data_IF_727019763834
#
_entry.id   IF_727019763834
#
_cell.length_a   1.000
_cell.length_b   1.000
_cell.length_c   1.000
_cell.angle_alpha   90.00
_cell.angle_beta   90.00
_cell.angle_gamma   90.00
#
_symmetry.space_group_name_H-M   'P 1'
#
loop_
_entity.id
_entity.type
_entity.pdbx_description
1 polymer ?
#
# COMPACT_ATOMS: atom_id res chain seq x y z
N UNK A 1 8.32 -2.13 26.40
CA UNK A 1 6.24 -1.20 25.91
C UNK A 1 6.61 -0.64 24.56
N UNK A 2 5.43 -0.63 23.53
CA UNK A 2 5.90 0.38 22.54
C UNK A 2 5.08 1.64 23.13
N UNK A 3 5.88 2.69 22.45
CA UNK A 3 5.39 4.06 23.09
C UNK A 3 3.98 4.47 22.52
N UNK A 4 2.90 5.01 22.93
CA UNK A 4 1.69 5.29 22.73
C UNK A 4 1.80 5.81 21.19
N UNK A 5 2.13 6.56 20.33
CA UNK A 5 2.28 6.69 19.38
C UNK A 5 2.28 5.91 18.05
N UNK A 6 3.63 4.89 18.42
CA UNK A 6 4.03 3.69 18.27
C UNK A 6 2.81 2.70 17.93
N UNK A 7 2.10 2.85 18.94
CA UNK A 7 0.89 1.89 18.88
C UNK A 7 -0.50 2.36 18.09
N UNK A 8 -0.19 3.33 18.17
CA UNK A 8 -1.69 4.27 17.38
C UNK A 8 -1.39 4.40 16.35
N UNK A 9 0.03 4.64 15.66
CA UNK A 9 0.07 4.27 14.17
C UNK A 9 0.02 3.18 13.62
N UNK A 10 0.33 1.68 14.30
CA UNK A 10 -0.07 0.87 13.94
C UNK A 10 -1.10 0.11 14.03
N UNK A 11 -1.53 0.85 14.97
CA UNK A 11 -3.24 0.37 14.93
C UNK A 11 -3.95 0.93 13.63
N UNK A 12 -3.66 2.14 13.72
CA UNK A 12 -3.89 3.30 12.22
C UNK A 12 -3.69 2.11 10.85
N UNK A 13 -2.66 1.82 10.59
CA UNK A 13 -2.60 1.02 9.41
C UNK A 13 -3.15 -0.74 9.89
N UNK A 14 -2.87 -0.92 11.02
CA UNK A 14 -4.12 -2.30 11.03
C UNK A 14 -5.20 -2.28 10.42
N UNK A 15 -5.94 -1.31 10.91
CA UNK A 15 -7.07 -0.92 10.44
C UNK A 15 -7.27 -0.97 9.37
N UNK A 16 -6.80 0.46 8.41
CA UNK A 16 -6.34 0.31 7.55
C UNK A 16 -6.51 -0.89 6.22
N UNK A 17 -5.29 -1.50 6.56
CA UNK A 17 -5.14 -2.95 5.77
C UNK A 17 -6.14 -3.72 6.04
N UNK A 18 -6.81 -3.91 7.10
CA UNK A 18 -8.15 -4.91 7.02
C UNK A 18 -9.24 -4.25 6.43
N UNK A 19 -9.22 -3.17 6.05
CA UNK A 19 -10.58 -2.40 5.15
C UNK A 19 -9.81 -2.83 3.37
N UNK A 20 -8.85 -2.51 3.28
CA UNK A 20 -8.57 -2.75 2.46
C UNK A 20 -8.43 -3.84 1.52
N UNK A 21 -7.94 -5.25 2.53
CA UNK A 21 -8.32 -6.63 2.12
C UNK A 21 -9.31 -6.84 1.61
N UNK A 22 -10.28 -6.47 2.89
CA UNK A 22 -11.37 -6.78 2.65
C UNK A 22 -12.15 -6.28 1.35
N UNK A 23 -11.69 -5.04 0.83
CA UNK A 23 -12.27 -4.68 -0.43
C UNK A 23 -11.80 -5.20 -1.26
N UNK A 24 -10.86 -5.91 -1.29
CA UNK A 24 -9.74 -6.25 -2.75
C UNK A 24 -10.22 -8.10 -2.31
N UNK A 25 -10.61 -8.93 -1.61
CA UNK A 25 -11.68 -9.90 -1.60
C UNK A 25 -12.66 -9.68 -1.92
N UNK A 26 -13.83 -8.63 -1.88
CA UNK A 26 -14.79 -8.59 -2.23
C UNK A 26 -14.68 -8.26 -3.99
N UNK A 27 -13.24 -7.89 -4.39
CA UNK A 27 -13.41 -7.49 -5.70
C UNK A 27 -12.92 -9.01 -6.37
N UNK A 28 -12.34 -9.75 -6.31
CA UNK A 28 -11.76 -11.22 -5.76
C UNK A 28 -13.18 -12.33 -6.22
N UNK A 29 -14.30 -11.66 -5.46
CA UNK A 29 -15.84 -12.38 -5.46
C UNK A 29 -16.30 -12.21 -6.17
N UNK A 30 -16.07 -11.49 -7.65
CA UNK A 30 -16.54 -10.79 -8.42
C UNK A 30 -17.45 -9.59 -7.94
N UNK A 31 -16.84 -8.93 -6.94
CA UNK A 31 -17.50 -7.34 -6.33
C UNK A 31 -16.53 -6.24 -7.54
N UNK A 32 -18.10 -5.53 -7.60
CA UNK A 32 -17.66 -4.32 -8.97
C UNK A 32 -17.53 -2.93 -8.60
N UNK A 33 -17.80 -2.49 -7.41
CA UNK A 33 -17.97 -1.75 -6.79
C UNK A 33 -16.87 -0.50 -6.99
N UNK A 34 -16.88 0.24 -7.30
CA UNK A 34 -15.88 0.98 -7.82
C UNK A 34 -15.08 0.96 -9.21
N UNK A 35 -15.64 -0.20 -10.08
CA UNK A 35 -15.16 0.07 -11.31
C UNK A 35 -15.91 0.76 -12.62
N UNK A 36 -17.31 0.79 -12.42
CA UNK A 36 -18.11 1.64 -12.82
C UNK A 36 -17.97 0.90 -14.41
N UNK A 37 -18.09 1.54 -15.56
CA UNK A 37 -17.80 0.92 -16.70
C UNK A 37 -16.37 0.61 -17.86
N UNK A 38 -15.65 -0.12 -16.72
CA UNK A 38 -14.74 -0.80 -17.03
C UNK A 38 -15.08 -2.38 -17.36
N UNK A 39 -14.11 -2.40 -18.70
CA UNK A 39 -14.58 -3.68 -19.37
C UNK A 39 -13.52 -5.19 -18.78
N UNK A 40 -12.72 -4.83 -18.44
CA UNK A 40 -11.81 -6.30 -17.54
C UNK A 40 -11.00 -5.46 -16.36
N UNK A 41 -11.34 -4.61 -15.76
CA UNK A 41 -11.09 -4.08 -14.37
C UNK A 41 -10.01 -4.89 -13.33
N UNK A 42 -10.13 -6.30 -13.82
CA UNK A 42 -9.02 -6.71 -12.51
C UNK A 42 -8.44 -7.79 -13.41
N UNK A 43 -6.92 -8.13 -13.15
CA UNK A 43 -5.87 -8.91 -13.71
C UNK A 43 -6.26 -10.64 -13.79
N UNK A 44 -6.91 -11.17 -14.86
CA UNK A 44 -6.94 -12.30 -15.43
C UNK A 44 -5.72 -13.49 -14.94
N UNK A 45 -6.28 -14.65 -14.40
CA UNK A 45 -5.38 -15.48 -13.99
C UNK A 45 -5.05 -16.46 -14.92
N UNK A 46 -5.12 -16.31 -16.25
CA UNK A 46 -5.27 -16.93 -17.51
C UNK A 46 -3.83 -17.63 -17.98
N UNK A 47 -2.43 -16.51 -17.85
CA UNK A 47 -1.37 -16.97 -17.98
C UNK A 47 -0.33 -17.04 -16.50
N UNK A 48 0.84 -17.69 -17.38
CA UNK A 48 1.66 -18.13 -15.90
C UNK A 48 2.05 -16.93 -15.50
N UNK A 49 2.15 -15.45 -16.05
CA UNK A 49 2.77 -14.64 -15.46
C UNK A 49 1.73 -13.71 -14.56
N UNK A 50 0.32 -13.79 -15.34
CA UNK A 50 -0.29 -13.16 -14.18
C UNK A 50 -0.71 -14.31 -12.95
N UNK A 51 -0.67 -15.35 -12.84
CA UNK A 51 -0.41 -16.51 -11.82
C UNK A 51 0.54 -15.63 -11.15
N UNK A 52 1.43 -15.50 -11.40
CA UNK A 52 2.70 -15.07 -10.45
C UNK A 52 2.43 -13.93 -9.93
N UNK A 53 2.06 -12.90 -11.16
CA UNK A 53 1.62 -11.49 -10.42
C UNK A 53 0.71 -11.58 -8.91
N UNK A 54 -0.64 -12.60 -9.27
CA UNK A 54 -1.36 -12.74 -8.23
C UNK A 54 -1.09 -13.12 -7.18
N UNK A 55 0.19 -14.21 -7.12
CA UNK A 55 0.61 -14.74 -5.99
C UNK A 55 1.67 -13.54 -5.31
N UNK A 56 2.16 -12.83 -6.10
CA UNK A 56 2.95 -12.25 -5.04
C UNK A 56 1.94 -10.95 -4.58
N UNK A 57 0.91 -10.22 -5.28
CA UNK A 57 0.21 -9.49 -4.99
C UNK A 57 -0.84 -9.80 -3.03
N UNK A 58 -0.53 -11.23 -3.55
CA UNK A 58 -1.36 -12.18 -2.85
C UNK A 58 -0.66 -12.26 -1.46
N UNK A 59 1.04 -12.48 -1.25
CA UNK A 59 1.78 -12.52 -0.50
C UNK A 59 2.15 -10.84 0.37
N UNK A 60 2.26 -9.85 -0.68
CA UNK A 60 2.00 -8.54 -0.20
C UNK A 60 0.68 -7.99 0.45
N UNK A 61 -0.26 -8.81 0.75
CA UNK A 61 -1.32 -8.44 1.39
C UNK A 61 -1.30 -9.09 2.65
N UNK A 62 -1.21 -10.11 3.15
CA UNK A 62 -0.37 -11.58 4.10
C UNK A 62 0.79 -10.50 5.02
N UNK A 63 2.00 -10.07 3.99
CA UNK A 63 3.01 -9.18 4.47
C UNK A 63 2.42 -7.95 4.87
N UNK A 64 1.71 -7.18 4.44
CA UNK A 64 1.02 -6.14 4.86
C UNK A 64 0.17 -5.91 6.11
N UNK A 65 -0.69 -6.80 6.36
CA UNK A 65 -1.44 -7.11 7.30
C UNK A 65 -0.38 -7.37 8.37
N UNK A 66 0.30 -8.27 8.52
CA UNK A 66 1.12 -9.07 9.59
C UNK A 66 2.50 -7.98 10.45
N UNK A 67 2.51 -6.86 9.52
CA UNK A 67 3.81 -6.02 9.19
C UNK A 67 3.52 -5.02 10.64
N UNK A 68 2.21 -4.28 10.80
CA UNK A 68 1.74 -3.57 11.89
C UNK A 68 1.63 -4.14 13.17
N UNK A 69 0.72 -5.51 13.20
CA UNK A 69 0.83 -6.10 14.52
C UNK A 69 2.02 -6.53 14.35
N UNK A 70 3.50 -6.81 13.85
CA UNK A 70 4.81 -7.06 14.14
C UNK A 70 5.23 -5.83 14.88
N UNK A 71 5.13 -4.56 15.12
CA UNK A 71 5.23 -3.45 16.10
C UNK A 71 5.17 -3.71 16.94
N UNK A 72 3.59 -4.20 17.68
CA UNK A 72 3.52 -4.30 19.24
C UNK A 72 2.93 -5.93 19.39
N UNK A 73 3.51 -6.55 18.55
CA UNK A 73 3.25 -8.08 19.24
C UNK A 73 4.35 -8.49 20.01
N UNK A 74 4.24 -9.47 20.73
CA UNK A 74 5.83 -10.33 21.34
C UNK A 74 6.55 -11.35 20.41
N UNK A 75 5.87 -11.66 19.49
CA UNK A 75 6.22 -12.86 18.54
C UNK A 75 7.37 -12.12 17.73
N UNK A 76 7.24 -10.92 17.73
CA UNK A 76 8.32 -10.16 16.58
C UNK A 76 9.63 -9.68 17.08
N UNK A 77 9.78 -9.96 18.91
CA UNK A 77 11.07 -10.00 19.19
C UNK A 77 11.89 -10.78 19.03
N UNK A 78 11.87 -11.65 18.04
CA UNK A 78 12.76 -12.81 17.60
C UNK A 78 12.91 -11.93 16.04
N UNK A 79 12.81 -11.06 15.76
CA UNK A 79 12.86 -10.18 14.24
C UNK A 79 13.69 -9.00 14.67
N UNK A 80 15.06 -8.62 13.89
CA UNK A 80 15.36 -7.11 14.13
C UNK A 80 14.44 -6.19 13.84
N UNK A 81 14.46 -5.13 14.51
CA UNK A 81 13.71 -4.09 14.57
C UNK A 81 13.89 -3.09 12.53
N UNK A 82 15.25 -2.88 12.82
CA UNK A 82 15.69 -2.77 11.57
C UNK A 82 14.77 -3.21 10.05
N UNK A 83 14.69 -4.32 10.26
CA UNK A 83 13.75 -5.05 9.20
C UNK A 83 12.47 -4.83 9.16
N UNK A 84 11.42 -4.76 10.40
CA UNK A 84 10.47 -3.92 9.79
C UNK A 84 10.24 -2.67 9.51
N UNK A 85 11.09 -1.99 9.76
CA UNK A 85 11.35 -0.18 10.13
C UNK A 85 11.68 -0.65 7.86
N UNK A 86 12.08 -1.16 8.10
CA UNK A 86 12.70 -1.30 6.40
C UNK A 86 11.73 -1.52 5.65
N UNK A 87 10.63 -2.81 5.73
CA UNK A 87 9.17 -3.31 5.11
C UNK A 87 8.30 -2.07 5.40
N UNK A 88 8.58 -1.35 6.58
CA UNK A 88 7.11 -0.48 6.62
C UNK A 88 7.42 0.47 5.84
N UNK A 89 8.79 1.30 6.00
CA UNK A 89 9.36 2.27 4.59
C UNK A 89 8.72 2.14 2.92
N UNK A 90 9.33 0.55 3.01
CA UNK A 90 9.13 -0.08 1.61
C UNK A 90 7.69 0.02 1.24
N UNK A 91 6.81 -0.84 2.06
CA UNK A 91 5.39 -0.40 1.93
C UNK A 91 4.77 1.03 1.94
N UNK A 92 5.14 1.76 2.81
CA UNK A 92 5.04 3.34 2.77
C UNK A 92 5.10 3.74 1.28
N UNK A 93 6.59 3.31 0.61
CA UNK A 93 6.78 3.77 -0.86
C UNK A 93 6.24 3.37 -2.02
N UNK A 94 5.44 2.01 -1.77
CA UNK A 94 5.25 1.21 -2.96
C UNK A 94 3.94 2.12 -3.34
N UNK A 95 3.08 2.23 -1.87
CA UNK A 95 1.56 2.66 -1.89
C UNK A 95 1.59 4.32 -2.53
N UNK A 96 2.59 4.97 -2.12
CA UNK A 96 2.93 6.31 -2.64
C UNK A 96 3.19 6.79 -3.80
N UNK A 97 4.30 5.72 -4.04
CA UNK A 97 4.75 5.83 -5.61
C UNK A 97 3.31 5.54 -6.71
N UNK A 98 2.99 4.10 -6.05
CA UNK A 98 1.56 3.79 -7.14
C UNK A 98 0.27 5.27 -6.74
N UNK A 99 0.36 5.89 -5.94
CA UNK A 99 -0.83 7.02 -5.87
C UNK A 99 -0.42 8.24 -6.84
N UNK A 100 0.85 8.39 -6.21
CA UNK A 100 1.45 9.64 -7.30
C UNK A 100 1.43 9.27 -8.75
N UNK A 101 1.94 8.45 -9.25
CA UNK A 101 1.71 7.93 -10.76
C UNK A 101 0.41 7.90 -11.19
N UNK A 102 -0.45 7.11 -10.26
CA UNK A 102 -2.10 8.00 -11.17
C UNK A 102 -2.44 9.05 -10.62
N UNK A 103 -2.32 10.01 -9.88
CA UNK A 103 -2.70 11.49 -9.95
C UNK A 103 -2.07 12.15 -10.97
N UNK A 104 -0.55 11.57 -10.86
CA UNK A 104 -0.07 12.69 -12.42
C UNK A 104 -0.65 12.11 -13.55
N UNK A 105 -1.12 10.51 -14.08
CA UNK A 105 -1.65 10.16 -15.27
C UNK A 105 -3.22 10.86 -15.13
N UNK A 106 -3.64 11.00 -14.16
CA UNK A 106 -5.14 11.52 -14.25
C UNK A 106 -4.90 12.99 -14.41
N UNK A 107 -3.90 13.98 -14.15
CA UNK A 107 -3.19 15.56 -14.20
C UNK A 107 -3.04 15.57 -15.32
N UNK A 108 -2.31 14.34 -15.78
CA UNK A 108 -2.05 14.88 -17.45
C UNK A 108 -3.31 14.79 -18.24
N UNK A 109 -4.38 14.23 -18.62
CA UNK A 109 -5.57 14.01 -18.75
C UNK A 109 -6.44 14.92 -18.77
N UNK A 110 -6.39 15.10 -18.09
CA UNK A 110 -7.67 16.16 -17.51
C UNK A 110 -7.40 17.43 -16.97
N UNK A 111 -6.15 18.11 -16.38
CA UNK A 111 -5.78 19.77 -16.20
C UNK A 111 -4.90 19.82 -17.76
N UNK A 112 -4.26 18.49 -18.38
CA UNK A 112 -3.39 19.08 -19.51
C UNK A 112 -3.69 18.64 -21.22
N UNK A 113 -4.82 17.79 -21.20
CA UNK A 113 -5.57 17.41 -22.35
C UNK A 113 -4.43 16.03 -22.98
N UNK A 114 -3.92 15.65 -22.62
CA UNK A 114 -2.95 14.71 -22.63
C UNK A 114 -4.22 12.92 -23.15
N UNK A 115 -4.16 12.61 -24.43
CA UNK A 115 -5.07 11.65 -24.34
C UNK A 115 -4.53 10.35 -24.24
N UNK A 116 -3.37 10.17 -23.82
CA UNK A 116 -2.80 9.63 -23.32
C UNK A 116 -1.81 9.64 -22.16
N UNK A 117 -2.28 10.22 -21.79
CA UNK A 117 -1.89 10.78 -20.20
C UNK A 117 -0.04 10.10 -19.79
N UNK A 118 0.41 9.84 -18.74
CA UNK A 118 1.34 9.41 -18.49
C UNK A 118 1.83 8.15 -19.02
N UNK A 119 0.87 6.97 -19.18
CA UNK A 119 1.59 5.90 -19.68
C UNK A 119 1.34 5.45 -21.17
N UNK A 120 1.27 6.40 -21.63
CA UNK A 120 1.01 6.61 -23.43
C UNK A 120 -0.24 5.57 -23.82
N UNK A 121 -1.16 5.37 -22.87
CA UNK A 121 -2.44 4.50 -23.41
C UNK A 121 -3.69 5.62 -23.20
N UNK A 122 -4.12 5.46 -24.26
CA UNK A 122 -5.70 5.51 -24.19
C UNK A 122 -6.78 5.19 -23.13
N UNK A 123 -7.47 6.04 -22.74
CA UNK A 123 -8.91 5.04 -21.76
C UNK A 123 -9.26 4.14 -22.45
N UNK A 124 -9.38 4.29 -23.81
CA UNK A 124 -10.43 2.38 -24.27
C UNK A 124 -9.07 1.29 -23.93
N UNK A 125 -8.12 1.50 -24.49
CA UNK A 125 -6.70 0.48 -23.72
C UNK A 125 -6.18 0.15 -22.12
N UNK A 126 -7.10 1.84 -21.67
CA UNK A 126 -6.72 1.46 -19.92
C UNK A 126 -7.80 0.69 -19.53
N UNK A 127 -9.44 1.10 -19.79
CA UNK A 127 -10.26 0.90 -19.11
C UNK A 127 -11.66 0.17 -19.94
N UNK A 128 -11.19 -0.11 -21.20
CA UNK A 128 -12.12 -0.32 -21.96
C UNK A 128 -13.22 0.10 -22.60
N UNK A 129 -13.28 1.44 -22.44
CA UNK A 129 -14.31 2.39 -23.01
C UNK A 129 -13.71 3.75 -23.30
N UNK A 130 -13.97 4.34 -24.53
CA UNK A 130 -13.44 5.88 -24.63
C UNK A 130 -14.27 7.12 -23.87
N UNK A 131 -14.55 6.94 -23.57
CA UNK A 131 -15.76 7.74 -22.74
C UNK A 131 -16.09 7.53 -21.33
N UNK A 132 -14.90 7.31 -20.65
CA UNK A 132 -15.63 6.52 -19.14
C UNK A 132 -16.83 7.78 -18.34
N UNK A 133 -17.49 6.98 -17.87
CA UNK A 133 -18.43 7.94 -16.90
C UNK A 133 -17.93 8.32 -15.84
N UNK A 134 -18.49 9.38 -15.28
CA UNK A 134 -18.24 10.08 -14.26
C UNK A 134 -17.76 9.47 -12.68
N UNK A 135 -18.62 8.34 -13.03
CA UNK A 135 -18.58 7.31 -11.42
C UNK A 135 -17.25 6.65 -11.57
N UNK A 136 -16.77 5.85 -12.68
CA UNK A 136 -15.48 5.25 -12.68
C UNK A 136 -14.68 6.56 -13.01
N UNK A 137 -14.11 7.83 -13.06
CA UNK A 137 -13.02 8.61 -13.09
C UNK A 137 -13.68 8.85 -11.28
N UNK A 138 -13.81 8.97 -10.97
CA UNK A 138 -14.04 9.45 -9.44
C UNK A 138 -14.18 8.64 -8.36
N UNK A 139 -14.03 7.15 -8.68
CA UNK A 139 -14.03 5.83 -7.97
C UNK A 139 -12.45 5.35 -8.16
N UNK A 140 -12.20 5.91 -9.34
CA UNK A 140 -10.49 5.34 -9.63
C UNK A 140 -9.67 6.38 -8.85
N UNK A 141 -9.72 7.87 -8.93
CA UNK A 141 -9.66 9.11 -7.77
C UNK A 141 -9.33 8.43 -6.12
N UNK A 142 -11.06 7.87 -6.09
CA UNK A 142 -10.84 7.65 -4.60
C UNK A 142 -9.94 6.27 -4.12
N UNK A 143 -9.94 4.85 -5.10
CA UNK A 143 -9.16 4.52 -5.26
C UNK A 143 -7.53 4.84 -4.63
N UNK A 144 -6.92 5.76 -5.66
CA UNK A 144 -5.74 6.04 -5.53
C UNK A 144 -5.53 7.07 -4.27
N UNK A 145 -6.33 8.30 -3.81
CA UNK A 145 -6.57 8.32 -2.50
C UNK A 145 -6.34 7.49 -1.03
N UNK A 146 -7.06 6.10 -1.45
CA UNK A 146 -6.97 4.81 -0.69
C UNK A 146 -5.75 4.33 -0.76
N UNK A 147 -4.83 4.23 -1.75
CA UNK A 147 -3.38 4.06 -1.74
C UNK A 147 -2.60 4.79 -0.97
N UNK A 148 -2.86 6.18 -1.16
CA UNK A 148 -1.96 7.52 -0.81
C UNK A 148 -1.79 7.44 0.88
N UNK A 149 -3.33 7.52 1.60
CA UNK A 149 -3.72 7.10 2.67
C UNK A 149 -2.98 5.65 3.50
N UNK A 150 -3.16 4.74 2.83
CA UNK A 150 -1.96 3.58 3.49
C UNK A 150 -0.52 4.01 3.10
N UNK A 151 0.20 4.80 1.88
CA UNK A 151 1.17 5.02 2.01
C UNK A 151 1.81 5.83 3.71
N UNK A 152 1.12 6.84 3.84
CA UNK A 152 1.09 7.47 5.24
C UNK A 152 0.74 7.02 6.36
N UNK A 153 0.41 6.03 5.91
CA UNK A 153 0.45 5.20 7.81
C UNK A 153 1.12 4.30 7.69
N UNK A 154 1.75 3.51 6.96
CA UNK A 154 2.88 2.77 7.12
C UNK A 154 3.80 3.49 7.35
N UNK A 155 4.33 4.98 6.53
CA UNK A 155 5.11 5.77 6.37
C UNK A 155 5.39 6.61 8.33
N UNK A 156 4.04 6.83 8.80
CA UNK A 156 4.09 7.36 10.41
C UNK A 156 4.39 5.82 11.13
N UNK A 157 3.57 4.94 10.54
CA UNK A 157 4.73 3.54 11.65
C UNK A 157 5.99 3.49 11.47
N UNK A 158 6.54 3.69 10.12
CA UNK A 158 8.10 3.21 9.95
C UNK A 158 8.51 4.27 10.99
N UNK A 159 8.21 5.65 10.61
CA UNK A 159 9.00 7.08 10.66
C UNK A 159 8.64 6.60 12.78
N UNK A 160 7.64 6.40 13.50
CA UNK A 160 7.73 6.43 15.18
C UNK A 160 8.51 5.14 15.18
N UNK A 161 8.67 4.08 15.02
CA UNK A 161 9.42 3.17 15.42
C UNK A 161 11.42 3.33 14.94
N UNK A 162 11.30 3.81 14.28
CA UNK A 162 12.83 4.65 13.67
C UNK A 162 13.27 5.75 14.87
N UNK A 163 12.54 6.63 15.85
CA UNK A 163 12.64 7.12 16.29
C UNK A 163 12.61 6.77 17.88
N UNK A 164 11.98 4.97 17.92
CA UNK A 164 12.14 4.39 18.94
C UNK A 164 13.49 4.08 19.55
N UNK A 165 13.85 3.49 17.85
CA UNK A 165 14.79 2.98 18.04
C UNK A 165 16.70 4.08 17.90
N UNK A 166 16.22 4.57 18.02
CA UNK A 166 17.04 5.59 18.09
C UNK A 166 17.63 6.79 19.37
N UNK A 167 16.04 6.42 20.21
CA UNK A 167 15.90 7.22 21.11
C UNK A 167 16.21 5.67 22.16
N UNK A 168 17.10 4.93 21.97
CA UNK A 168 17.36 3.75 23.15
C UNK A 168 18.71 3.82 23.09
N UNK A 169 19.54 4.39 24.13
CA UNK A 169 21.04 4.35 24.18
C UNK A 169 21.24 3.10 24.29
N UNK A 170 22.80 2.84 23.55
CA UNK A 170 23.65 1.70 23.45
C UNK A 170 23.60 1.14 24.79
N UNK A 171 23.44 0.33 25.91
CA UNK A 171 23.99 -0.27 26.10
C UNK A 171 25.49 -0.71 26.89
N UNK A 172 25.78 0.01 27.73
CA UNK A 172 27.50 0.16 27.93
C UNK A 172 27.81 -1.01 27.37
N UNK A 173 28.82 -1.27 26.87
CA UNK A 173 30.09 -2.45 27.22
C UNK A 173 30.06 -3.00 28.48
N UNK A 174 29.85 -4.26 28.91
CA UNK A 174 30.48 -4.64 30.10
C UNK A 174 32.24 -3.93 29.89
N UNK A 175 32.68 -3.73 31.09
CA UNK A 175 34.22 -3.56 31.15
C UNK A 175 35.13 -4.94 31.20
N UNK A 176 35.90 -4.33 29.65
CA UNK A 176 37.36 -5.49 29.10
C UNK A 176 37.28 -5.88 30.69
N UNK A 177 37.58 -6.81 31.20
CA UNK A 177 38.43 -7.33 31.98
C UNK A 177 39.44 -8.02 31.81
N UNK A 178 40.85 -6.95 32.17
CA UNK A 178 42.64 -7.14 31.81
C UNK A 178 42.83 -8.09 32.16
#
# INVERSE_FOLDING_TARGET
>A
MATRRLRQAAAATFGWIVVFDALHVYWELGGQFGFGDQADPLPSAETAGQRVFAAVVLALFVVGTVLPLAFVQRWSRRIPRWILITMAWVAAGLLTVRAATAFVDDAMRTVFGSPTGLTGLTYEQLLGTATPSAYTLWSARAIDLYFLVGGVVYGATAWYARRRADGQPDSPQPPKTI
#
